data_IF_886528372211
#
_entry.id   IF_886528372211
#
_cell.length_a   1.000
_cell.length_b   1.000
_cell.length_c   1.000
_cell.angle_alpha   90.00
_cell.angle_beta   90.00
_cell.angle_gamma   90.00
#
_symmetry.space_group_name_H-M   'P 1'
#
loop_
_entity.id
_entity.type
_entity.pdbx_description
1 polymer ?
#
# COMPACT_ATOMS: atom_id res chain seq x y z
N UNK A 1 11.25 25.89 -25.49
CA UNK A 1 9.96 26.00 -25.68
C UNK A 1 9.50 24.74 -26.41
N UNK A 2 8.94 23.72 -25.57
CA UNK A 2 8.30 22.35 -26.20
C UNK A 2 8.18 21.95 -24.30
N UNK A 3 6.65 22.22 -24.64
CA UNK A 3 5.96 21.19 -23.31
C UNK A 3 6.03 19.99 -22.10
N UNK A 4 6.57 20.13 -21.36
CA UNK A 4 6.53 18.81 -20.18
C UNK A 4 5.12 19.22 -20.02
N UNK A 5 3.53 18.34 -20.46
CA UNK A 5 2.90 18.53 -19.50
C UNK A 5 3.14 17.45 -18.04
N UNK A 6 2.88 18.66 -16.67
CA UNK A 6 2.67 18.24 -16.11
C UNK A 6 0.93 18.14 -15.67
N UNK A 7 0.78 16.76 -15.32
CA UNK A 7 -0.84 16.97 -14.78
C UNK A 7 -0.56 16.50 -13.22
N UNK A 8 -0.83 17.45 -12.55
CA UNK A 8 -1.10 18.06 -11.12
C UNK A 8 -3.37 17.21 -10.86
N UNK A 9 -3.06 16.59 -9.92
CA UNK A 9 -4.31 15.79 -9.64
C UNK A 9 -4.60 16.13 -7.75
N UNK A 10 -5.32 17.44 -7.82
CA UNK A 10 -5.45 17.92 -6.07
C UNK A 10 -6.07 17.11 -5.42
N UNK A 11 -6.30 17.50 -4.16
CA UNK A 11 -6.86 16.57 -3.08
C UNK A 11 -8.25 16.94 -2.81
N UNK A 12 -9.14 16.38 -2.81
CA UNK A 12 -10.19 16.42 -2.72
C UNK A 12 -10.86 16.54 -1.00
N UNK A 13 -10.91 17.69 -0.09
CA UNK A 13 -11.27 17.54 1.05
C UNK A 13 -12.52 16.54 1.32
N UNK A 14 -12.02 15.62 2.73
CA UNK A 14 -13.16 15.04 2.71
C UNK A 14 -14.64 15.85 3.77
N UNK A 15 -15.71 15.47 2.39
CA UNK A 15 -17.23 16.00 2.94
C UNK A 15 -18.32 15.64 1.96
N UNK A 16 -17.60 16.26 0.35
CA UNK A 16 -18.83 16.66 -0.04
C UNK A 16 -19.36 15.32 -1.19
N UNK A 17 -20.87 14.75 -1.11
CA UNK A 17 -21.40 13.87 -2.19
C UNK A 17 -21.54 14.35 -3.12
N UNK A 18 -21.50 13.58 -4.32
CA UNK A 18 -20.97 13.66 -5.75
C UNK A 18 -22.27 14.19 -6.89
N UNK A 19 -22.61 15.42 -6.77
CA UNK A 19 -23.23 15.79 -7.79
C UNK A 19 -22.69 15.79 -9.35
N UNK A 20 -23.71 14.59 -9.95
CA UNK A 20 -23.94 14.24 -11.10
C UNK A 20 -22.83 15.07 -12.24
N UNK A 21 -21.79 14.40 -12.46
CA UNK A 21 -20.97 15.31 -13.45
C UNK A 21 -19.27 14.78 -13.29
N UNK A 22 -18.81 14.02 -12.13
CA UNK A 22 -17.81 14.17 -11.67
C UNK A 22 -16.90 12.74 -12.99
N UNK A 23 -15.91 13.36 -13.15
CA UNK A 23 -14.66 12.85 -14.23
C UNK A 23 -14.35 11.23 -13.75
N UNK A 24 -14.20 10.16 -14.55
CA UNK A 24 -13.65 8.50 -14.55
C UNK A 24 -12.33 8.56 -13.13
N UNK A 25 -12.86 7.99 -11.98
CA UNK A 25 -11.61 7.53 -11.44
C UNK A 25 -10.43 6.67 -11.96
N UNK A 26 -9.23 7.31 -11.90
CA UNK A 26 -8.37 6.51 -13.08
C UNK A 26 -7.40 6.37 -12.11
N UNK A 27 -7.28 5.20 -11.51
CA UNK A 27 -6.48 4.04 -10.82
C UNK A 27 -4.96 4.00 -11.55
N UNK A 28 -4.14 4.67 -10.82
CA UNK A 28 -2.56 4.76 -11.69
C UNK A 28 -1.77 3.18 -10.62
N UNK A 29 -1.79 2.25 -11.67
CA UNK A 29 -0.94 1.30 -10.90
C UNK A 29 0.85 1.13 -11.15
N UNK A 30 1.41 1.48 -9.98
CA UNK A 30 3.02 1.22 -10.25
C UNK A 30 3.49 -0.06 -10.50
N UNK A 31 4.92 -0.56 -11.29
CA UNK A 31 4.92 -1.29 -11.87
C UNK A 31 6.40 -1.39 -11.98
N UNK A 32 7.07 -2.26 -11.88
CA UNK A 32 8.78 -3.48 -12.37
C UNK A 32 8.67 -4.20 -13.66
N UNK A 33 9.84 -3.91 -14.27
CA UNK A 33 9.71 -4.27 -15.63
C UNK A 33 9.32 -6.02 -15.42
N UNK A 34 10.15 -6.38 -15.04
CA UNK A 34 9.94 -8.09 -15.06
C UNK A 34 8.55 -8.57 -14.62
N UNK A 35 7.73 -7.99 -14.68
CA UNK A 35 6.32 -8.28 -13.51
C UNK A 35 5.10 -7.97 -14.42
N UNK A 36 5.51 -7.06 -15.84
CA UNK A 36 4.66 -6.45 -16.56
C UNK A 36 3.24 -7.47 -16.77
N UNK A 37 3.12 -8.57 -16.84
CA UNK A 37 2.41 -9.59 -17.02
C UNK A 37 1.18 -9.75 -16.30
N UNK A 38 1.47 -10.14 -15.26
CA UNK A 38 0.45 -10.39 -13.69
C UNK A 38 -0.15 -8.85 -13.64
N UNK A 39 0.23 -7.73 -13.89
CA UNK A 39 -0.37 -6.39 -14.10
C UNK A 39 -0.92 -6.17 -14.98
N UNK A 40 -1.22 -6.31 -15.55
CA UNK A 40 -1.96 -6.52 -17.05
C UNK A 40 -3.28 -7.49 -16.78
N UNK A 41 -2.89 -8.21 -16.44
CA UNK A 41 -4.19 -9.04 -15.91
C UNK A 41 -4.90 -8.87 -15.18
N UNK A 42 -4.23 -8.26 -13.63
CA UNK A 42 -5.49 -7.00 -12.58
C UNK A 42 -5.63 -6.08 -13.75
N UNK A 43 -5.09 -5.45 -14.31
CA UNK A 43 -5.79 -4.38 -15.04
C UNK A 43 -7.31 -5.05 -15.79
N UNK A 44 -6.90 -5.60 -16.72
CA UNK A 44 -7.65 -6.46 -17.46
C UNK A 44 -9.36 -7.12 -16.20
N UNK A 45 -8.88 -7.61 -15.74
CA UNK A 45 -9.78 -7.80 -14.56
C UNK A 45 -10.56 -6.46 -13.87
N UNK A 46 -9.93 -5.68 -13.61
CA UNK A 46 -10.59 -3.87 -13.03
C UNK A 46 -11.51 -3.64 -14.20
N UNK A 47 -10.67 -4.07 -15.37
CA UNK A 47 -11.60 -2.99 -17.01
C UNK A 47 -12.92 -3.91 -16.86
N UNK A 48 -13.35 -5.23 -16.10
CA UNK A 48 -14.64 -6.11 -16.37
C UNK A 48 -15.74 -4.97 -15.53
N UNK A 49 -14.79 -4.85 -14.26
CA UNK A 49 -15.86 -4.04 -13.19
C UNK A 49 -16.28 -2.54 -13.36
N UNK A 50 -15.66 -2.16 -14.75
CA UNK A 50 -16.07 -1.05 -15.07
C UNK A 50 -15.02 0.31 -14.57
N UNK A 51 -13.62 0.08 -14.04
CA UNK A 51 -12.50 0.55 -13.98
C UNK A 51 -11.63 0.87 -15.29
N UNK A 52 -11.08 2.06 -15.00
CA UNK A 52 -10.11 2.90 -16.12
C UNK A 52 -8.67 2.42 -15.47
N UNK A 53 -8.11 1.25 -15.14
CA UNK A 53 -6.55 1.30 -14.59
C UNK A 53 -5.95 1.89 -15.57
N UNK A 54 -4.85 3.05 -15.27
CA UNK A 54 -3.42 3.29 -15.95
C UNK A 54 -2.59 2.98 -15.23
N UNK A 55 -1.86 2.02 -16.41
CA UNK A 55 -0.25 1.29 -15.79
C UNK A 55 0.77 1.95 -16.33
N UNK A 56 1.21 2.21 -15.00
CA UNK A 56 2.74 2.97 -15.23
C UNK A 56 4.07 1.72 -14.80
N UNK A 57 4.66 1.59 -15.90
CA UNK A 57 5.38 0.75 -15.46
C UNK A 57 6.99 1.47 -15.66
N UNK A 58 8.19 1.24 -14.86
CA UNK A 58 9.12 2.18 -14.80
C UNK A 58 10.29 1.00 -14.00
N UNK A 59 11.10 1.61 -14.10
CA UNK A 59 12.73 1.10 -13.27
C UNK A 59 12.47 1.67 -11.78
N UNK A 60 13.16 0.96 -10.97
CA UNK A 60 12.46 0.90 -9.60
C UNK A 60 13.47 2.32 -8.66
N UNK A 61 14.32 2.87 -9.81
CA UNK A 61 14.82 3.97 -9.25
C UNK A 61 14.05 5.26 -9.29
N UNK A 62 12.75 5.23 -10.65
CA UNK A 62 11.74 6.11 -10.90
C UNK A 62 10.57 6.04 -10.44
N UNK A 63 10.37 4.96 -9.51
CA UNK A 63 9.17 4.60 -9.18
C UNK A 63 9.05 4.78 -7.37
N UNK A 64 10.26 4.63 -7.05
CA UNK A 64 10.49 5.02 -5.37
C UNK A 64 10.32 6.11 -5.04
N UNK A 65 11.00 7.11 -6.11
CA UNK A 65 10.28 8.68 -5.53
C UNK A 65 8.82 9.33 -5.37
N UNK A 66 8.11 8.63 -6.74
CA UNK A 66 6.63 8.38 -6.49
C UNK A 66 6.14 7.69 -4.94
N UNK A 67 6.17 6.99 -5.09
CA UNK A 67 5.90 6.18 -3.75
C UNK A 67 5.60 7.08 -2.32
N UNK A 68 7.25 7.40 -1.95
CA UNK A 68 7.29 8.33 -1.01
C UNK A 68 6.86 9.35 -0.63
N UNK A 69 6.26 10.02 -2.34
CA UNK A 69 5.03 11.66 -2.46
C UNK A 69 3.82 10.89 -2.40
N UNK A 70 3.71 9.78 -2.20
CA UNK A 70 1.61 9.61 -2.72
C UNK A 70 1.29 10.12 -3.86
N UNK A 71 2.36 9.83 -5.22
CA UNK A 71 1.78 9.80 -6.72
C UNK A 71 1.28 8.40 -6.84
N UNK A 72 0.46 7.88 -6.16
CA UNK A 72 -0.29 6.19 -6.91
C UNK A 72 -1.75 6.20 -6.05
N UNK A 73 -2.15 5.43 -6.44
CA UNK A 73 -3.43 4.84 -6.15
C UNK A 73 -3.32 3.54 -5.61
N UNK A 74 -2.96 2.92 -6.32
CA UNK A 74 -2.38 1.28 -6.42
C UNK A 74 -1.01 0.82 -6.47
N UNK A 75 -0.62 0.38 -5.43
CA UNK A 75 0.86 -0.15 -5.99
C UNK A 75 1.00 -1.77 -5.70
N UNK A 76 1.81 -2.55 -6.58
CA UNK A 76 1.79 -4.01 -6.70
C UNK A 76 3.38 -4.03 -5.56
N UNK A 77 3.22 -4.26 -4.49
CA UNK A 77 4.68 -3.98 -3.30
C UNK A 77 4.51 -5.79 -3.06
N UNK A 78 6.14 -5.98 -2.51
CA UNK A 78 6.00 -7.30 -1.84
C UNK A 78 6.79 -7.17 -1.34
N UNK A 79 6.99 -7.73 0.06
CA UNK A 79 8.07 -8.17 1.34
C UNK A 79 8.77 -9.33 1.57
N UNK A 80 9.57 -9.38 2.28
CA UNK A 80 10.36 -10.11 2.90
C UNK A 80 10.53 -9.73 4.59
N UNK A 81 10.33 -11.16 5.09
CA UNK A 81 10.28 -11.33 6.62
C UNK A 81 11.65 -11.14 6.78
N UNK A 82 11.94 -10.25 7.67
CA UNK A 82 13.48 -10.18 8.35
C UNK A 82 13.62 -9.49 9.86
N UNK A 83 13.90 -9.68 10.74
CA UNK A 83 15.00 -11.07 10.90
C UNK A 83 14.36 -12.24 11.30
N UNK A 84 12.94 -11.69 11.94
CA UNK A 84 12.25 -12.95 12.97
C UNK A 84 11.56 -14.07 11.98
N UNK A 85 11.68 -14.09 10.77
CA UNK A 85 10.83 -15.01 9.65
C UNK A 85 9.61 -14.90 9.47
N UNK A 86 8.88 -14.32 10.51
CA UNK A 86 7.67 -14.36 11.11
C UNK A 86 6.30 -12.76 10.42
N UNK A 87 5.35 -12.24 10.51
CA UNK A 87 4.70 -11.24 10.63
C UNK A 87 5.37 -10.02 11.09
N UNK A 88 5.72 -10.14 12.17
CA UNK A 88 6.15 -9.09 13.36
C UNK A 88 7.03 -7.96 11.89
N UNK A 89 7.66 -8.24 11.13
CA UNK A 89 8.64 -6.93 10.55
C UNK A 89 7.62 -6.21 8.91
N UNK A 90 6.90 -7.42 8.63
CA UNK A 90 5.37 -6.64 7.51
C UNK A 90 4.76 -5.68 8.56
N UNK A 91 4.01 -6.47 9.76
CA UNK A 91 3.33 -5.22 10.63
C UNK A 91 3.70 -4.32 10.98
N UNK A 92 5.41 -3.92 11.36
CA UNK A 92 5.79 -2.76 11.84
C UNK A 92 6.25 -1.70 11.01
N UNK A 93 6.37 -2.62 9.03
CA UNK A 93 7.27 -1.84 8.42
C UNK A 93 6.11 -1.02 7.59
N UNK A 94 4.73 -2.07 7.42
CA UNK A 94 3.19 -1.39 6.50
C UNK A 94 2.31 -1.26 7.01
N UNK A 95 2.28 -1.75 8.00
CA UNK A 95 0.71 -1.52 8.44
C UNK A 95 0.93 -0.91 9.94
N UNK A 96 1.67 -0.23 10.81
CA UNK A 96 1.65 -0.10 11.73
C UNK A 96 1.78 1.65 11.58
N UNK A 97 1.16 2.47 12.15
CA UNK A 97 0.95 3.80 12.10
C UNK A 97 2.23 4.43 11.98
N UNK A 98 2.30 5.51 11.38
CA UNK A 98 3.74 6.31 10.58
C UNK A 98 4.37 6.78 12.16
N UNK A 99 5.54 6.30 12.49
CA UNK A 99 6.12 6.55 13.65
C UNK A 99 7.88 6.99 13.02
N UNK A 100 9.14 7.36 14.10
CA UNK A 100 9.88 7.38 13.63
C UNK A 100 10.69 6.51 13.19
N UNK A 101 10.47 5.48 13.29
CA UNK A 101 11.42 3.51 13.17
C UNK A 101 10.15 2.75 12.69
N UNK A 102 9.17 2.61 12.76
CA UNK A 102 7.89 2.00 12.05
C UNK A 102 6.72 2.77 11.42
N UNK A 103 6.08 2.12 10.29
CA UNK A 103 5.74 2.32 8.91
C UNK A 103 6.76 3.07 7.94
N UNK A 104 7.61 2.76 7.87
CA UNK A 104 8.19 3.71 6.95
C UNK A 104 7.48 3.51 5.76
N UNK A 105 7.43 2.30 5.31
CA UNK A 105 6.62 1.60 4.15
C UNK A 105 4.73 1.64 4.13
N UNK A 106 4.77 2.27 4.43
CA UNK A 106 3.61 2.76 5.33
C UNK A 106 2.98 3.80 4.14
N UNK A 107 2.64 3.96 2.59
CA UNK A 107 2.65 5.17 1.95
C UNK A 107 1.10 5.31 2.06
N UNK A 108 0.26 4.82 2.22
CA UNK A 108 -0.82 4.74 2.69
C UNK A 108 -1.69 5.29 3.38
N UNK A 109 -0.78 5.31 4.95
CA UNK A 109 -0.99 5.68 6.05
C UNK A 109 -2.45 4.99 6.67
N UNK A 110 -2.40 3.68 6.34
CA UNK A 110 -2.95 2.52 7.48
C UNK A 110 -2.83 2.33 8.60
N UNK A 111 -3.40 1.94 9.37
CA UNK A 111 -3.24 1.62 10.97
C UNK A 111 -4.60 1.52 11.97
N UNK A 112 -4.49 0.46 12.63
CA UNK A 112 -5.47 0.55 13.14
C UNK A 112 -4.86 0.05 15.08
N UNK A 113 -5.07 0.68 16.06
CA UNK A 113 -4.29 0.90 17.29
C UNK A 113 -4.68 -0.95 18.11
N UNK A 114 -5.68 -1.66 17.91
CA UNK A 114 -5.10 -3.14 18.29
C UNK A 114 -4.20 -3.96 17.41
N UNK A 115 -3.82 -3.55 16.18
CA UNK A 115 -2.60 -4.44 15.30
C UNK A 115 -1.44 -3.67 16.00
N UNK A 116 -0.96 -2.82 16.24
CA UNK A 116 0.06 -2.01 16.84
C UNK A 116 -0.06 -2.33 18.50
N UNK A 117 -0.87 -2.55 19.47
CA UNK A 117 -0.59 -3.17 20.39
C UNK A 117 -0.52 -4.57 20.49
N UNK A 118 -0.93 -5.70 19.24
CA UNK A 118 -0.88 -6.85 19.17
C UNK A 118 0.48 -7.08 18.98
N UNK A 119 1.27 -6.34 18.13
CA UNK A 119 2.60 -6.13 17.53
C UNK A 119 3.36 -6.17 18.60
N UNK A 120 3.49 -5.11 19.45
CA UNK A 120 3.85 -4.41 20.74
C UNK A 120 4.39 -5.70 21.59
N UNK A 121 2.75 -6.14 22.19
CA UNK A 121 3.17 -7.22 22.68
C UNK A 121 4.01 -8.56 22.83
N UNK A 122 3.65 -8.69 21.30
CA UNK A 122 4.57 -9.92 20.15
C UNK A 122 6.14 -9.34 20.26
N UNK A 123 6.67 -8.44 20.16
CA UNK A 123 7.93 -7.74 20.40
C UNK A 123 8.86 -8.66 21.38
N UNK A 124 8.00 -8.27 22.37
CA UNK A 124 8.29 -8.78 23.96
C UNK A 124 8.31 -10.18 24.65
N UNK A 125 7.46 -10.98 23.95
CA UNK A 125 7.09 -12.54 24.17
C UNK A 125 8.19 -13.26 23.67
N UNK A 126 8.57 -14.05 24.29
CA UNK A 126 9.48 -15.27 24.42
C UNK A 126 9.03 -16.06 23.67
N UNK A 127 7.71 -16.38 24.28
CA UNK A 127 7.04 -17.99 23.80
C UNK A 127 6.55 -18.14 22.67
N UNK A 128 7.18 -18.95 21.62
CA UNK A 128 7.25 -18.78 20.04
C UNK A 128 5.71 -18.84 19.77
N UNK A 129 4.97 -19.69 20.42
CA UNK A 129 3.43 -20.55 20.21
C UNK A 129 2.57 -18.85 20.60
N UNK A 130 2.64 -18.10 21.71
CA UNK A 130 1.64 -17.06 22.10
C UNK A 130 2.32 -16.14 21.12
N UNK A 131 3.75 -15.65 20.98
CA UNK A 131 3.98 -14.71 19.61
C UNK A 131 3.24 -15.15 18.39
N UNK A 132 3.22 -16.19 18.08
CA UNK A 132 2.48 -17.03 16.55
C UNK A 132 1.63 -16.53 16.77
N UNK A 133 0.26 -17.11 17.64
CA UNK A 133 -0.83 -16.16 17.84
C UNK A 133 -1.46 -15.10 18.14
N UNK A 134 -0.89 -14.16 19.08
CA UNK A 134 -0.69 -12.77 18.42
C UNK A 134 -0.68 -12.36 17.31
N UNK A 135 0.62 -12.10 16.45
CA UNK A 135 0.41 -11.67 15.51
C UNK A 135 -0.64 -12.49 14.40
N UNK A 136 -0.89 -13.63 14.57
CA UNK A 136 -2.22 -14.10 13.64
C UNK A 136 -3.39 -13.40 14.04
N UNK A 137 -3.69 -13.37 15.31
CA UNK A 137 -4.57 -12.37 15.38
C UNK A 137 -4.60 -10.94 15.05
N UNK A 138 -3.59 -10.36 14.97
CA UNK A 138 -3.34 -9.00 14.00
C UNK A 138 -3.27 -9.39 12.52
N UNK A 139 -2.93 -10.41 12.21
CA UNK A 139 -2.95 -10.29 10.74
C UNK A 139 -4.52 -10.83 10.18
N UNK A 140 -5.22 -10.66 10.73
CA UNK A 140 -7.53 -11.19 10.95
C UNK A 140 -7.25 -10.25 10.91
N UNK A 141 -7.01 -9.20 11.98
CA UNK A 141 -7.77 -7.89 11.60
C UNK A 141 -7.37 -7.13 10.62
N UNK A 142 -6.02 -6.72 10.17
CA UNK A 142 -5.48 -6.19 8.40
C UNK A 142 -6.39 -7.22 7.48
N UNK A 143 -6.95 -8.26 7.31
CA UNK A 143 -7.83 -9.26 6.42
C UNK A 143 -9.04 -8.27 6.11
N UNK A 144 -9.65 -8.20 7.37
CA UNK A 144 -11.22 -7.62 7.57
C UNK A 144 -11.59 -6.55 7.33
#
# INVERSE_FOLDING_TARGET
MVGGQVLHVGHLPVGASPIAGSAPLMTTLLTRPGWAARRRSAASMWSKIGLRPNLSIAPRSQQTPKRMRGEFDVVAFGWANEPNLDSSSLLTQLIHKTGAAAGVFNWGEWGDDRIDALNAQAAVENDPAKRTAMLTAAMNIAKD
#
